data_IF_541502336613
#
_entry.id   IF_541502336613
#
_cell.length_a   1.000
_cell.length_b   1.000
_cell.length_c   1.000
_cell.angle_alpha   90.00
_cell.angle_beta   90.00
_cell.angle_gamma   90.00
#
_symmetry.space_group_name_H-M   'P 1'
#
loop_
_entity.id
_entity.type
_entity.pdbx_description
1 polymer ?
#
# COMPACT_ATOMS: atom_id res chain seq x y z
N UNK A 1 1.12 -8.07 0.77
CA UNK A 1 0.22 -6.51 1.50
C UNK A 1 -1.45 -7.16 1.76
N UNK A 2 -1.65 -7.87 0.58
CA UNK A 2 -3.15 -8.28 0.75
C UNK A 2 -3.70 -9.48 2.19
N UNK A 3 -2.45 -10.27 2.61
CA UNK A 3 -2.47 -10.82 3.65
C UNK A 3 -2.43 -10.18 4.94
N UNK A 4 -1.83 -8.96 5.19
CA UNK A 4 -1.65 -8.28 6.05
C UNK A 4 -3.08 -7.20 5.99
N UNK A 5 -3.82 -7.17 5.05
CA UNK A 5 -4.63 -6.48 5.31
C UNK A 5 -6.07 -7.10 5.84
N UNK A 6 -5.88 -8.09 5.49
CA UNK A 6 -6.75 -9.29 5.93
C UNK A 6 -6.63 -9.76 7.11
N UNK A 7 -5.91 -9.65 7.85
CA UNK A 7 -5.40 -10.11 9.03
C UNK A 7 -5.78 -8.83 10.07
N UNK A 8 -5.47 -7.52 9.31
CA UNK A 8 -5.95 -6.46 10.22
C UNK A 8 -7.43 -6.56 10.17
N UNK A 9 -8.01 -6.07 9.06
CA UNK A 9 -9.81 -6.26 8.76
C UNK A 9 -10.85 -7.48 9.87
N UNK A 10 -9.88 -8.64 10.50
CA UNK A 10 -10.50 -9.81 10.82
C UNK A 10 -10.31 -9.23 12.53
N UNK A 11 -8.89 -8.59 12.63
CA UNK A 11 -8.90 -7.74 14.12
C UNK A 11 -9.69 -6.42 14.49
N UNK A 12 -10.06 -5.58 13.56
CA UNK A 12 -10.98 -4.83 13.52
C UNK A 12 -12.41 -5.51 13.35
N UNK A 13 -12.98 -6.36 12.85
CA UNK A 13 -14.14 -7.29 13.16
C UNK A 13 -14.23 -8.04 14.37
N UNK A 14 -13.45 -8.72 14.89
CA UNK A 14 -13.36 -9.17 16.31
C UNK A 14 -12.97 -8.16 17.76
N UNK A 15 -12.93 -6.70 17.04
CA UNK A 15 -13.02 -5.93 18.62
C UNK A 15 -14.54 -5.23 17.89
N UNK A 16 -14.64 -4.95 17.11
CA UNK A 16 -16.35 -4.46 16.53
C UNK A 16 -17.18 -5.22 17.48
N UNK A 17 -17.58 -7.32 17.39
CA UNK A 17 -18.26 -7.99 17.92
C UNK A 17 -18.10 -7.66 19.23
N UNK A 18 -16.84 -7.81 19.54
CA UNK A 18 -16.66 -7.44 21.45
C UNK A 18 -16.69 -6.33 21.63
N UNK A 19 -17.23 -5.08 21.33
CA UNK A 19 -18.01 -4.10 21.44
C UNK A 19 -19.05 -3.99 21.68
N UNK A 20 -20.13 -4.82 20.79
CA UNK A 20 -20.97 -4.97 20.50
C UNK A 20 -21.65 -5.90 21.55
N UNK A 21 -20.87 -6.88 22.19
CA UNK A 21 -21.29 -7.75 22.92
C UNK A 21 -20.91 -7.14 24.76
N UNK A 22 -20.34 -5.86 24.88
CA UNK A 22 -20.07 -5.13 25.85
C UNK A 22 -21.37 -4.21 26.07
N UNK A 23 -21.61 -3.97 25.03
CA UNK A 23 -22.89 -2.81 25.50
C UNK A 23 -24.13 -3.41 25.14
N UNK A 24 -24.28 -4.69 25.19
CA UNK A 24 -25.43 -5.49 24.98
C UNK A 24 -25.51 -6.74 26.39
N UNK A 25 -23.97 -6.08 26.78
CA UNK A 25 -24.04 -7.42 28.38
C UNK A 25 -24.61 -6.64 29.60
N UNK A 26 -25.65 -7.36 30.38
CA UNK A 26 -26.58 -7.30 31.78
C UNK A 26 -25.69 -6.77 32.42
N UNK A 27 -25.99 -5.80 33.06
CA UNK A 27 -25.77 -5.25 34.29
C UNK A 27 -25.24 -5.96 35.17
N UNK A 28 -23.92 -6.57 35.91
CA UNK A 28 -23.39 -7.32 36.93
C UNK A 28 -23.10 -6.46 38.02
N UNK A 29 -24.60 -7.34 39.11
CA UNK A 29 -24.19 -5.99 40.08
C UNK A 29 -22.74 -6.03 41.03
N UNK A 30 -22.05 -6.98 40.80
CA UNK A 30 -20.64 -6.64 41.67
C UNK A 30 -19.64 -5.77 40.58
N UNK A 31 -19.80 -5.26 39.55
CA UNK A 31 -18.59 -4.47 38.43
C UNK A 31 -19.42 -3.18 38.65
N UNK A 32 -18.50 -2.21 39.47
CA UNK A 32 -18.49 -0.97 39.28
C UNK A 32 -18.96 -0.19 37.59
N UNK A 33 -19.52 0.37 37.65
CA UNK A 33 -20.15 0.96 36.38
C UNK A 33 -19.10 2.19 35.27
N UNK A 34 -18.20 2.07 36.49
CA UNK A 34 -16.85 2.87 35.90
C UNK A 34 -16.15 2.26 35.18
N UNK A 35 -15.67 1.07 35.15
CA UNK A 35 -14.79 -0.63 35.48
C UNK A 35 -15.54 -0.81 33.47
N UNK A 36 -16.95 -0.63 33.66
CA UNK A 36 -17.48 -1.31 32.61
C UNK A 36 -17.31 -0.10 31.33
N UNK A 37 -17.72 1.56 32.08
CA UNK A 37 -17.40 2.39 31.09
C UNK A 37 -15.60 2.26 30.39
N UNK A 38 -14.88 1.86 31.25
CA UNK A 38 -13.35 2.14 31.31
C UNK A 38 -12.97 1.39 30.33
N UNK A 39 -13.48 0.30 30.01
CA UNK A 39 -13.14 -0.88 29.62
C UNK A 39 -14.18 -0.65 27.87
N UNK A 40 -15.14 -0.47 27.51
CA UNK A 40 -15.44 -0.11 27.01
C UNK A 40 -15.27 0.72 25.71
N UNK A 41 -14.05 2.11 26.55
CA UNK A 41 -13.70 3.20 25.70
C UNK A 41 -12.22 2.27 25.62
N UNK A 42 -11.40 1.80 26.15
CA UNK A 42 -10.19 1.39 25.79
C UNK A 42 -10.61 0.17 24.26
N UNK A 43 -11.32 -0.28 24.37
CA UNK A 43 -11.74 -1.06 23.29
C UNK A 43 -12.15 -0.26 21.85
N UNK A 44 -13.02 0.96 21.93
CA UNK A 44 -13.31 1.97 21.07
C UNK A 44 -11.57 2.17 21.11
N UNK A 45 -11.09 2.76 21.68
CA UNK A 45 -9.46 3.51 21.23
C UNK A 45 -8.94 2.63 20.46
N UNK A 46 -8.89 1.34 20.80
CA UNK A 46 -8.33 0.36 20.12
C UNK A 46 -8.47 -0.40 18.91
N UNK A 47 -9.92 -0.29 18.43
CA UNK A 47 -10.90 -0.29 17.45
C UNK A 47 -9.90 1.09 16.67
N UNK A 48 -10.02 2.12 17.08
CA UNK A 48 -9.69 3.21 16.17
C UNK A 48 -8.55 3.37 15.58
N UNK A 49 -7.17 3.07 16.45
CA UNK A 49 -6.08 2.54 16.16
C UNK A 49 -5.57 1.29 15.01
N UNK A 50 -6.56 0.14 15.07
CA UNK A 50 -6.42 -0.51 13.76
C UNK A 50 -6.98 -0.09 12.73
N UNK A 51 -8.55 0.65 12.74
CA UNK A 51 -8.94 1.47 11.37
C UNK A 51 -7.69 2.55 11.03
N UNK A 52 -6.90 3.37 11.73
CA UNK A 52 -5.97 3.86 11.26
C UNK A 52 -4.89 3.28 10.65
N UNK A 53 -4.43 1.74 10.98
CA UNK A 53 -3.72 1.31 10.48
C UNK A 53 -4.03 0.37 9.24
N UNK A 54 -5.37 0.26 9.31
CA UNK A 54 -5.46 -0.19 7.91
C UNK A 54 -5.76 1.11 6.92
N UNK A 55 -5.95 2.21 7.05
CA UNK A 55 -6.00 3.35 5.88
C UNK A 55 -4.64 3.77 5.60
N UNK A 56 -3.15 3.16 6.46
CA UNK A 56 -2.28 3.37 6.08
C UNK A 56 -1.71 2.37 5.33
N UNK A 57 -1.97 1.35 5.38
CA UNK A 57 -1.64 0.22 4.97
C UNK A 57 -2.67 0.38 3.34
N UNK A 58 -3.66 0.75 3.54
CA UNK A 58 -4.46 1.14 1.86
C UNK A 58 -3.75 1.99 1.08
N UNK A 59 -3.47 3.06 1.83
CA UNK A 59 -2.62 4.23 1.39
C UNK A 59 -0.91 4.19 0.28
N UNK A 60 0.10 2.67 1.53
CA UNK A 60 1.05 2.39 0.96
C UNK A 60 0.43 1.52 0.43
N UNK A 61 -0.39 0.10 0.13
CA UNK A 61 -1.14 -0.17 -1.02
C UNK A 61 -0.85 0.31 -2.67
N UNK A 62 -1.56 1.75 -2.50
CA UNK A 62 -2.25 2.21 -3.46
C UNK A 62 -0.71 3.38 -4.08
N UNK A 63 0.23 3.54 -3.09
CA UNK A 63 1.38 4.21 -3.71
C UNK A 63 2.96 3.30 -3.91
N UNK A 64 2.48 2.22 -3.11
CA UNK A 64 4.14 1.22 -3.38
C UNK A 64 4.13 0.17 -4.12
N UNK A 65 2.45 -0.53 -4.80
CA UNK A 65 2.10 -1.31 -5.00
C UNK A 65 1.52 -1.04 -6.72
N UNK A 66 2.18 0.40 -7.06
CA UNK A 66 2.05 0.45 -8.77
C UNK A 66 2.96 0.33 -9.72
N UNK A 67 2.99 -0.42 -10.62
CA UNK A 67 3.61 -1.09 -11.34
C UNK A 67 4.80 0.20 -11.62
N UNK A 68 5.98 0.35 -11.63
CA UNK A 68 6.74 0.78 -12.02
C UNK A 68 7.23 0.89 -13.92
N UNK A 69 6.47 1.92 -14.20
CA UNK A 69 6.41 1.76 -15.53
C UNK A 69 7.97 2.50 -15.95
N UNK A 70 8.49 1.77 -16.82
CA UNK A 70 10.23 1.83 -17.75
C UNK A 70 10.57 3.05 -18.42
N UNK A 71 11.62 3.88 -17.83
CA UNK A 71 11.44 4.66 -18.15
C UNK A 71 13.01 5.00 -18.64
N UNK A 72 13.38 4.51 -19.10
CA UNK A 72 14.70 4.37 -19.94
C UNK A 72 15.02 5.04 -21.40
N UNK A 73 13.69 5.05 -22.04
CA UNK A 73 13.64 5.20 -23.36
C UNK A 73 13.12 7.18 -23.14
N UNK A 74 12.60 7.42 -21.88
CA UNK A 74 12.39 8.72 -21.72
C UNK A 74 13.53 9.53 -21.47
N UNK A 75 14.45 8.66 -20.35
CA UNK A 75 16.13 9.47 -20.38
C UNK A 75 16.62 9.73 -21.48
N UNK A 76 16.97 8.32 -22.47
CA UNK A 76 17.77 8.32 -23.80
C UNK A 76 17.38 9.44 -24.64
N UNK A 77 16.09 9.94 -24.36
CA UNK A 77 15.44 11.05 -25.37
C UNK A 77 16.49 12.13 -24.91
N UNK A 78 15.57 12.49 -23.51
CA UNK A 78 16.17 13.51 -22.96
C UNK A 78 17.70 13.82 -22.42
N UNK A 79 18.60 12.48 -22.63
CA UNK A 79 19.93 13.28 -23.23
C UNK A 79 20.12 13.56 -24.22
N UNK A 80 19.32 12.60 -25.33
CA UNK A 80 19.65 13.34 -26.47
C UNK A 80 19.10 14.38 -27.54
N UNK A 81 18.00 15.35 -26.26
CA UNK A 81 17.39 16.98 -26.71
C UNK A 81 18.71 17.70 -25.89
N UNK A 82 19.07 17.39 -24.66
CA UNK A 82 19.64 18.11 -23.79
C UNK A 82 21.29 18.43 -24.74
N UNK A 83 21.68 17.66 -25.41
CA UNK A 83 23.15 17.12 -26.25
C UNK A 83 22.62 18.13 -27.30
N UNK A 84 21.83 18.35 -27.92
CA UNK A 84 21.67 18.82 -29.36
C UNK A 84 21.78 20.23 -28.84
N UNK A 85 21.37 20.88 -27.71
CA UNK A 85 21.36 22.32 -27.68
C UNK A 85 22.58 23.08 -26.85
N UNK A 86 23.43 21.83 -26.16
CA UNK A 86 24.68 22.73 -25.65
C UNK A 86 26.02 21.69 -25.83
N UNK A 87 26.79 21.36 -25.86
CA UNK A 87 27.92 21.45 -25.70
C UNK A 87 28.63 21.21 -24.46
N UNK A 88 28.33 19.51 -24.10
CA UNK A 88 27.85 19.11 -22.65
C UNK A 88 29.47 18.81 -22.43
N UNK A 89 30.35 18.27 -21.05
CA UNK A 89 31.58 17.30 -21.10
C UNK A 89 31.31 15.89 -20.67
N UNK A 90 29.93 15.66 -21.09
CA UNK A 90 29.35 14.15 -20.81
C UNK A 90 29.95 13.62 -22.03
N UNK A 91 31.13 12.34 -21.83
CA UNK A 91 31.59 11.69 -23.35
C UNK A 91 30.56 10.77 -23.66
N UNK A 92 30.50 10.10 -24.40
CA UNK A 92 29.87 9.05 -25.60
C UNK A 92 29.93 7.78 -24.07
N UNK A 93 30.59 7.36 -24.12
CA UNK A 93 30.67 5.97 -23.23
C UNK A 93 30.30 6.47 -21.89
N UNK A 94 30.09 7.65 -21.10
CA UNK A 94 29.37 8.00 -19.80
C UNK A 94 28.25 7.71 -19.97
N UNK A 95 27.43 8.03 -21.64
CA UNK A 95 26.22 7.92 -21.43
C UNK A 95 25.05 6.72 -21.98
N UNK A 96 26.36 6.05 -22.51
CA UNK A 96 25.65 4.82 -22.52
C UNK A 96 25.79 3.38 -21.46
N UNK A 97 27.04 4.16 -20.81
CA UNK A 97 27.07 3.30 -18.97
C UNK A 97 25.58 3.86 -18.31
N UNK A 98 25.24 5.45 -18.40
CA UNK A 98 24.01 5.21 -17.30
C UNK A 98 22.59 4.85 -18.51
N UNK A 99 22.47 4.98 -19.94
CA UNK A 99 21.33 4.12 -20.53
C UNK A 99 21.61 2.66 -19.75
N UNK A 100 22.56 2.08 -19.75
CA UNK A 100 22.54 0.63 -19.33
C UNK A 100 22.46 0.26 -18.22
N UNK A 101 23.28 1.26 -16.73
CA UNK A 101 22.65 1.22 -15.72
C UNK A 101 21.38 1.20 -15.09
N UNK A 102 20.24 2.09 -15.75
CA UNK A 102 19.35 2.54 -16.09
C UNK A 102 18.06 1.29 -16.34
N UNK A 103 18.29 0.34 -17.67
CA UNK A 103 17.89 -1.01 -18.22
C UNK A 103 18.28 -1.80 -16.85
N UNK A 104 19.54 -1.57 -16.62
CA UNK A 104 20.07 -2.67 -15.51
C UNK A 104 18.69 -2.90 -14.60
N UNK A 105 18.58 -1.57 -13.45
CA UNK A 105 17.84 -1.31 -12.51
C UNK A 105 16.67 -1.86 -12.85
N UNK A 106 15.92 -1.40 -14.13
CA UNK A 106 14.43 -1.84 -14.63
C UNK A 106 14.84 -3.61 -14.67
N UNK A 107 15.59 -3.91 -15.17
CA UNK A 107 15.98 -5.76 -15.33
C UNK A 107 15.54 -6.14 -13.72
N UNK A 108 16.52 -5.38 -12.84
CA UNK A 108 16.38 -5.70 -11.81
C UNK A 108 15.26 -6.01 -10.86
N UNK A 109 14.48 -4.86 -11.28
CA UNK A 109 12.82 -4.78 -10.99
C UNK A 109 11.78 -5.42 -11.31
N UNK A 110 12.30 -5.89 -12.40
CA UNK A 110 11.72 -6.89 -13.11
C UNK A 110 11.70 -8.36 -12.88
N UNK A 111 13.04 -8.77 -12.16
CA UNK A 111 13.29 -9.88 -11.63
C UNK A 111 12.98 -10.48 -10.04
N UNK A 112 12.42 -8.78 -9.27
CA UNK A 112 11.71 -8.71 -8.30
C UNK A 112 10.39 -9.80 -8.31
N UNK A 113 9.82 -10.64 -8.71
CA UNK A 113 8.70 -11.36 -8.36
C UNK A 113 7.62 -11.14 -6.94
N UNK A 114 7.33 -10.59 -7.34
CA UNK A 114 6.46 -10.62 -5.67
C UNK A 114 5.58 -8.87 -5.64
N UNK A 115 5.81 -8.24 -6.11
CA UNK A 115 5.15 -6.75 -5.93
C UNK A 115 4.34 -5.93 -6.73
N UNK A 116 3.88 -6.83 -8.06
CA UNK A 116 3.29 -5.71 -9.31
C UNK A 116 2.31 -6.48 -9.79
N UNK A 117 0.81 -5.98 -9.29
CA UNK A 117 -0.57 -5.72 -10.34
C UNK A 117 -0.10 -5.87 -11.58
N UNK A 118 -0.31 -7.11 -11.67
CA UNK A 118 -0.42 -7.10 -13.50
C UNK A 118 -1.82 -6.33 -13.78
N UNK A 119 -1.57 -5.88 -15.43
CA UNK A 119 -3.14 -4.93 -15.38
C UNK A 119 -3.93 -5.92 -15.40
N UNK A 120 -3.59 -7.32 -15.69
CA UNK A 120 -4.88 -8.55 -15.95
C UNK A 120 -5.46 -8.35 -14.41
N UNK A 121 -4.74 -8.23 -13.42
CA UNK A 121 -5.33 -8.22 -12.26
C UNK A 121 -6.49 -6.68 -12.02
N UNK A 122 -6.16 -5.91 -12.31
CA UNK A 122 -6.97 -4.71 -12.39
C UNK A 122 -8.59 -4.71 -12.89
N UNK A 123 -8.14 -5.79 -13.81
CA UNK A 123 -9.75 -5.92 -14.70
C UNK A 123 -10.42 -7.19 -14.31
N UNK A 124 -9.88 -7.90 -13.81
CA UNK A 124 -10.34 -8.72 -12.39
C UNK A 124 -11.27 -8.24 -11.29
N UNK A 125 -10.55 -7.28 -10.40
CA UNK A 125 -11.03 -6.68 -9.36
C UNK A 125 -12.09 -5.76 -10.00
N UNK A 126 -12.19 -5.02 -11.36
CA UNK A 126 -13.18 -4.45 -11.59
C UNK A 126 -14.58 -4.81 -12.21
N UNK A 127 -14.69 -6.36 -12.34
CA UNK A 127 -15.58 -6.91 -12.52
C UNK A 127 -16.30 -7.52 -11.56
N UNK A 128 -15.51 -7.60 -10.23
CA UNK A 128 -16.14 -7.88 -8.83
C UNK A 128 -17.06 -7.18 -8.56
N UNK A 129 -16.33 -6.04 -8.30
CA UNK A 129 -17.45 -4.36 -7.84
C UNK A 129 -18.40 -4.22 -8.84
N UNK A 130 -18.65 -4.45 -10.01
CA UNK A 130 -20.12 -4.54 -10.18
C UNK A 130 -20.92 -5.46 -10.90
N UNK A 131 -20.87 -6.61 -9.97
CA UNK A 131 -21.60 -7.33 -9.76
C UNK A 131 -22.53 -7.91 -8.72
N UNK A 132 -22.05 -6.89 -7.08
CA UNK A 132 -23.29 -6.23 -6.23
C UNK A 132 -24.15 -4.90 -6.25
#
# INVERSE_FOLDING_TARGET
MDELINEVDHNIEVLELTIERNKKAPEIPHIPEETRFMNLAKLCIALEKWKAVRGLLEKYRDTRCRPIEKKSSLFENMISVELKGVPGFVTPRTRSSMIEYMRHLEWQIDQLSGIWRTQEMETMYESVDKSN
#
